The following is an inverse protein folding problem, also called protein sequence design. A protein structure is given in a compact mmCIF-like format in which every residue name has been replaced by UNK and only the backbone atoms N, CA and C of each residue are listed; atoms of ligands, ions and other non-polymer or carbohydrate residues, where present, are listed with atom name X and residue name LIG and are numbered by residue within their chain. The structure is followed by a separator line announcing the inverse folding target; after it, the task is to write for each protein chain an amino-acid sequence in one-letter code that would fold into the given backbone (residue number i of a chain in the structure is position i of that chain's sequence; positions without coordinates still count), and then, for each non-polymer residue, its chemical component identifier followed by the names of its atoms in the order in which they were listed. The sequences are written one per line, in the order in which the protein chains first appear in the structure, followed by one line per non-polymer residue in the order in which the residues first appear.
data_IF_696210985789
#
_entry.id   IF_696210985789
#
_cell.length_a   1.000
_cell.length_b   1.000
_cell.length_c   1.000
_cell.angle_alpha   90.00
_cell.angle_beta   90.00
_cell.angle_gamma   90.00
#
_symmetry.space_group_name_H-M   'P 1'
#
loop_
_entity.id
_entity.type
_entity.pdbx_description
1 polymer ?
#
# COMPACT_ATOMS: atom_id res chain seq x y z
N UNK A 1 -0.78 4.29 -14.45
CA UNK A 1 -0.39 3.36 -13.78
C UNK A 1 0.75 3.85 -13.40
N UNK A 2 1.69 2.83 -12.09
CA UNK A 2 2.96 3.88 -11.55
C UNK A 2 3.89 3.35 -12.62
N UNK A 3 5.87 3.65 -11.98
CA UNK A 3 6.62 3.36 -12.66
C UNK A 3 6.86 1.70 -12.15
N UNK A 4 6.35 1.76 -10.79
CA UNK A 4 5.99 -0.03 -10.34
C UNK A 4 5.06 -1.14 -10.82
N UNK A 5 4.22 -0.25 -11.47
CA UNK A 5 3.35 -0.92 -12.31
C UNK A 5 2.29 -1.41 -11.57
N UNK A 6 2.08 -0.63 -10.87
CA UNK A 6 0.74 -0.24 -9.89
C UNK A 6 -0.22 0.33 -10.48
N UNK A 7 -1.85 -0.15 -10.23
CA UNK A 7 -2.66 0.33 -11.09
C UNK A 7 -3.57 0.64 -9.40
N UNK A 8 -4.71 2.02 -10.22
CA UNK A 8 -5.44 2.76 -8.85
C UNK A 8 -4.69 3.04 -7.79
N UNK A 9 -3.57 3.10 -7.72
CA UNK A 9 -3.03 4.11 -6.78
C UNK A 9 -3.95 5.90 -6.21
N UNK A 10 -3.96 6.23 -7.68
CA UNK A 10 -4.83 7.32 -7.51
C UNK A 10 -5.72 7.34 -8.12
N UNK A 11 -6.87 7.86 -7.83
CA UNK A 11 -8.67 8.34 -8.47
C UNK A 11 -9.37 6.87 -8.28
N UNK A 12 -8.87 6.01 -7.44
CA UNK A 12 -9.84 4.92 -7.20
C UNK A 12 -10.35 4.59 -6.03
N UNK A 13 -9.92 3.86 -5.01
CA UNK A 13 -10.07 3.79 -3.65
C UNK A 13 -9.26 4.61 -2.62
N UNK A 14 -8.97 5.35 -1.54
CA UNK A 14 -8.23 5.32 -0.81
C UNK A 14 -8.34 3.80 0.08
N UNK A 15 -7.15 3.72 0.34
CA UNK A 15 -6.57 2.63 0.94
C UNK A 15 -5.95 2.34 1.99
N UNK A 16 -6.69 1.64 2.97
CA UNK A 16 -5.96 1.72 4.27
C UNK A 16 -4.45 1.09 4.93
N UNK A 17 -4.06 2.12 5.34
CA UNK A 17 -2.70 2.03 5.68
C UNK A 17 -2.49 1.24 7.27
N UNK A 18 -1.72 0.70 7.64
CA UNK A 18 -1.07 0.00 9.17
C UNK A 18 -0.69 1.19 9.91
N UNK A 19 -0.74 2.41 9.32
CA UNK A 19 -0.62 3.57 10.21
C UNK A 19 -1.55 3.75 11.26
N UNK A 20 -1.35 4.70 11.72
CA UNK A 20 -2.18 5.40 12.93
C UNK A 20 -2.04 6.82 12.95
N UNK A 21 -3.26 7.37 12.87
CA UNK A 21 -3.36 8.73 13.37
C UNK A 21 -1.99 9.95 14.19
N UNK A 22 -3.15 9.14 15.12
CA UNK A 22 -2.36 9.41 16.87
C UNK A 22 -1.82 8.49 17.55
N UNK A 23 -0.63 8.61 17.70
CA UNK A 23 0.18 7.15 18.91
C UNK A 23 -0.11 7.52 20.19
N UNK A 24 -1.61 6.17 20.44
CA UNK A 24 -1.83 6.77 21.80
C UNK A 24 -3.33 6.67 21.98
N UNK A 25 -3.98 7.08 20.46
CA UNK A 25 -5.60 6.97 20.21
C UNK A 25 -5.69 6.64 18.63
N UNK A 26 -5.77 5.22 19.26
CA UNK A 26 -5.62 4.47 17.50
C UNK A 26 -7.14 4.17 17.42
N UNK A 27 -8.03 5.18 17.46
CA UNK A 27 -9.28 5.42 17.27
C UNK A 27 -9.31 5.27 15.41
N UNK A 28 -8.95 5.62 14.52
CA UNK A 28 -8.53 6.48 13.17
C UNK A 28 -7.26 5.53 12.69
N UNK A 29 -7.21 4.93 11.70
CA UNK A 29 -6.67 4.28 10.73
C UNK A 29 -6.22 5.38 9.06
N UNK A 30 -4.92 5.54 8.89
CA UNK A 30 -4.67 6.14 7.78
C UNK A 30 -4.63 5.61 6.42
N UNK A 31 -5.46 6.54 5.67
CA UNK A 31 -5.87 5.84 4.35
C UNK A 31 -5.29 6.75 3.44
N UNK A 32 -4.23 6.08 2.69
CA UNK A 32 -3.19 6.62 1.36
C UNK A 32 -3.87 6.96 0.26
N UNK A 33 -3.86 7.70 -0.78
CA UNK A 33 -4.15 7.95 -1.63
C UNK A 33 -5.38 8.63 -2.08
N UNK A 34 -6.09 8.59 -3.19
CA UNK A 34 -6.98 9.47 -3.30
C UNK A 34 -8.29 8.60 -4.13
N UNK A 35 -9.62 8.49 -3.62
CA UNK A 35 -10.92 8.06 -4.25
C UNK A 35 -11.43 8.77 -5.73
N UNK A 36 -12.07 7.97 -6.89
CA UNK A 36 -11.93 8.88 -7.79
C UNK A 36 -13.60 9.62 -7.25
N UNK A 37 -13.24 10.88 -7.48
CA UNK A 37 -13.71 12.19 -7.36
C UNK A 37 -13.53 14.09 -7.14
N UNK A 38 -14.65 14.81 -7.46
CA UNK A 38 -13.91 16.12 -7.42
C UNK A 38 -15.05 16.38 -6.48
N UNK A 39 -14.31 17.20 -5.30
CA UNK A 39 -15.04 18.48 -4.51
C UNK A 39 -15.07 19.58 -5.14
N UNK A 40 -16.10 19.96 -5.41
CA UNK A 40 -16.44 21.51 -5.68
C UNK A 40 -14.94 22.59 -6.45
N UNK A 41 -14.04 22.13 -6.33
CA UNK A 41 -12.96 22.94 -7.07
C UNK A 41 -11.84 22.41 -7.12
N UNK A 42 -11.19 20.90 -6.74
CA UNK A 42 -10.37 20.26 -6.44
C UNK A 42 -10.63 19.13 -6.68
N UNK A 43 -9.70 18.20 -8.28
CA UNK A 43 -9.82 16.84 -8.47
C UNK A 43 -8.96 16.68 -7.02
N UNK A 44 -9.94 15.50 -6.62
CA UNK A 44 -9.22 14.55 -5.46
C UNK A 44 -8.75 13.20 -6.51
N UNK A 45 -7.81 13.67 -7.38
CA UNK A 45 -6.88 12.43 -8.18
C UNK A 45 -5.05 12.75 -7.50
N UNK A 46 -4.91 12.61 -6.39
CA UNK A 46 -3.34 12.75 -6.33
C UNK A 46 -3.36 11.58 -5.13
N UNK A 47 -1.59 11.19 -5.68
CA UNK A 47 -1.28 9.97 -4.92
C UNK A 47 -0.75 10.40 -3.59
N UNK A 48 -0.33 11.31 -2.93
CA UNK A 48 -0.29 11.91 -1.96
C UNK A 48 -1.67 12.19 -1.28
N UNK A 49 -2.72 11.93 -1.65
CA UNK A 49 -3.44 11.95 -0.53
C UNK A 49 -4.19 11.49 0.35
N UNK A 50 -3.96 11.91 1.77
CA UNK A 50 -4.04 11.27 3.37
C UNK A 50 -5.58 11.96 3.33
N UNK A 51 -5.83 10.77 4.17
CA UNK A 51 -6.79 10.39 5.42
C UNK A 51 -7.10 9.88 6.23
N UNK A 52 -7.76 10.19 7.17
CA UNK A 52 -7.95 8.77 8.63
C UNK A 52 -9.51 8.56 8.85
N UNK A 53 -9.68 7.63 8.79
CA UNK A 53 -11.80 7.00 9.45
C UNK A 53 -11.23 6.20 10.36
N UNK A 54 -12.23 6.06 11.40
CA UNK A 54 -12.26 4.96 12.11
C UNK A 54 -12.55 3.24 11.48
N UNK A 55 -12.05 2.23 11.90
CA UNK A 55 -11.95 1.15 10.93
C UNK A 55 -13.33 0.45 11.03
N UNK A 56 -14.48 0.78 12.54
CA UNK A 56 -15.36 0.49 12.33
C UNK A 56 -16.71 0.91 11.25
N UNK A 57 -16.32 1.61 10.86
CA UNK A 57 -17.17 3.00 9.91
C UNK A 57 -17.23 2.09 8.64
N UNK A 58 -17.43 1.32 8.13
CA UNK A 58 -18.23 1.05 6.78
C UNK A 58 -17.76 2.51 5.69
N UNK A 59 -16.82 2.48 4.91
CA UNK A 59 -16.76 3.40 4.09
C UNK A 59 -16.70 2.71 2.73
N UNK A 60 -17.44 3.65 1.86
CA UNK A 60 -17.80 3.16 0.59
C UNK A 60 -16.50 3.45 -0.71
N UNK A 61 -15.60 4.40 0.01
CA UNK A 61 -14.43 4.57 -0.85
C UNK A 61 -13.54 4.24 -0.50
N UNK A 62 -13.25 3.04 0.79
CA UNK A 62 -12.31 2.76 1.33
C UNK A 62 -11.78 1.52 0.38
N UNK A 63 -10.78 1.20 0.35
CA UNK A 63 -10.24 -0.45 -0.23
C UNK A 63 -9.02 -1.07 0.60
N UNK A 64 -8.68 -2.17 0.39
CA UNK A 64 -7.10 -2.60 0.75
C UNK A 64 -6.02 -2.95 -0.32
N UNK A 65 -4.71 -2.73 -0.39
CA UNK A 65 -4.14 -3.18 -1.11
C UNK A 65 -3.01 -4.37 -0.27
N UNK A 66 -2.74 -5.90 -0.39
CA UNK A 66 -1.61 -5.91 0.70
C UNK A 66 -0.17 -6.30 0.35
N UNK A 67 0.57 -6.02 0.85
CA UNK A 67 2.11 -5.66 0.68
C UNK A 67 2.68 -7.32 1.75
N UNK A 68 3.30 -6.99 0.59
CA UNK A 68 4.49 -8.52 1.76
C UNK A 68 5.87 -8.04 1.38
N UNK A 69 6.86 -8.12 2.04
CA UNK A 69 8.43 -8.11 2.06
C UNK A 69 8.53 -9.62 1.62
N UNK A 70 9.56 -10.23 0.68
CA UNK A 70 9.90 -11.49 0.40
C UNK A 70 10.80 -11.92 1.60
N UNK A 71 10.32 -12.80 2.06
CA UNK A 71 11.72 -13.57 3.46
C UNK A 71 13.03 -13.22 2.50
N UNK A 72 13.79 -13.06 2.99
CA UNK A 72 15.19 -12.60 2.87
C UNK A 72 16.12 -13.97 2.29
N UNK A 73 14.96 -15.36 3.07
CA UNK A 73 15.27 -16.65 2.33
C UNK A 73 15.31 -17.30 1.09
N UNK A 74 14.05 -16.58 0.66
CA UNK A 74 13.61 -16.89 -0.66
C UNK A 74 14.83 -16.45 -1.61
N UNK A 75 15.53 -15.40 -2.25
CA UNK A 75 16.87 -15.15 -2.47
C UNK A 75 17.78 -15.74 -2.56
N UNK A 76 18.25 -15.85 -1.04
CA UNK A 76 19.84 -16.25 -0.47
C UNK A 76 19.62 -17.84 -0.74
N UNK A 77 18.26 -18.47 -0.93
CA UNK A 77 18.97 -20.35 -1.11
C UNK A 77 19.21 -20.97 -2.68
N UNK A 78 18.70 -19.49 -3.57
CA UNK A 78 19.06 -20.12 -5.32
C UNK A 78 20.39 -19.82 -5.35
N UNK A 79 20.70 -18.16 -4.50
CA UNK A 79 22.04 -17.80 -4.90
C UNK A 79 23.18 -18.90 -4.26
N UNK A 80 22.76 -19.21 -3.13
CA UNK A 80 23.61 -20.31 -2.24
C UNK A 80 23.55 -21.68 -3.12
N UNK A 81 22.37 -22.15 -3.81
CA UNK A 81 22.53 -23.70 -4.84
C UNK A 81 23.46 -22.90 -6.18
N UNK A 82 23.06 -21.68 -6.90
CA UNK A 82 23.86 -21.07 -7.90
C UNK A 82 25.56 -21.13 -7.66
N UNK A 83 25.46 -20.90 -6.10
CA UNK A 83 27.09 -20.87 -5.65
C UNK A 83 27.65 -22.06 -5.42
N UNK A 84 27.15 -23.21 -5.15
CA UNK A 84 27.38 -24.52 -4.67
C UNK A 84 27.23 -25.25 -6.14
N UNK A 85 26.76 -24.50 -6.65
CA UNK A 85 26.65 -25.42 -8.26
C UNK A 85 28.17 -25.26 -9.17
N UNK A 86 28.40 -24.33 -8.96
CA UNK A 86 29.69 -23.30 -9.90
C UNK A 86 30.75 -23.82 -8.93
N UNK A 87 30.67 -24.39 -7.90
CA UNK A 87 32.11 -24.72 -7.27
C UNK A 87 31.93 -25.92 -7.26
N UNK A 88 30.68 -26.85 -7.90
CA UNK A 88 30.88 -28.35 -8.14
C UNK A 88 31.40 -28.76 -9.73
N UNK A 89 31.46 -27.66 -10.61
CA UNK A 89 32.27 -27.98 -11.79
C UNK A 89 33.44 -27.39 -11.98
#
# INVERSE_FOLDING_TARGET
MSAYGLWDVSGGASEWTEEVLWPGFQYNRVLGGSYAGDSNYLINDHVSGVTSLDPSIGASNAGLRIASIPEPSIVCAPLLACAIFRRRR
#
